data_IF_392014128758
#
_entry.id   IF_392014128758
#
_cell.length_a   1.000
_cell.length_b   1.000
_cell.length_c   1.000
_cell.angle_alpha   90.00
_cell.angle_beta   90.00
_cell.angle_gamma   90.00
#
_symmetry.space_group_name_H-M   'P 1'
#
loop_
_entity.id
_entity.type
_entity.pdbx_description
1 polymer ?
#
# COMPACT_ATOMS: atom_id res chain seq x y z
N UNK A 1 -8.87 -16.25 4.28
CA UNK A 1 -7.98 -16.04 3.86
C UNK A 1 -7.62 -15.70 2.58
N UNK A 2 -6.87 -14.47 3.01
CA UNK A 2 -6.38 -13.38 1.58
C UNK A 2 -5.02 -14.57 1.48
N UNK A 3 -4.49 -15.20 -0.01
CA UNK A 3 -3.19 -15.52 0.18
C UNK A 3 -2.71 -15.15 -1.10
N UNK A 4 -1.29 -14.43 -1.20
CA UNK A 4 -1.41 -13.58 -2.61
C UNK A 4 0.15 -14.15 -3.36
N UNK A 5 0.53 -14.65 -4.53
CA UNK A 5 0.96 -15.81 -5.21
C UNK A 5 1.16 -15.40 -6.41
N UNK A 6 2.35 -15.34 -6.24
CA UNK A 6 2.84 -14.88 -7.44
C UNK A 6 2.68 -13.62 -8.10
N UNK A 7 3.06 -12.66 -7.68
CA UNK A 7 3.46 -11.28 -8.31
C UNK A 7 4.47 -11.69 -9.55
N UNK A 8 4.46 -10.86 -10.57
CA UNK A 8 5.62 -10.91 -11.52
C UNK A 8 6.74 -10.45 -11.19
N UNK A 9 7.34 -10.63 -10.36
CA UNK A 9 8.89 -10.17 -9.66
C UNK A 9 9.33 -11.05 -8.78
N UNK A 10 10.40 -12.03 -8.97
CA UNK A 10 10.14 -12.94 -8.04
C UNK A 10 10.91 -13.09 -6.38
N UNK A 11 9.75 -11.59 -5.75
CA UNK A 11 10.20 -11.12 -4.58
C UNK A 11 8.92 -10.53 -3.91
N UNK A 12 7.60 -10.75 -4.21
CA UNK A 12 6.50 -10.42 -3.26
C UNK A 12 6.09 -11.23 -2.28
N UNK A 13 5.65 -10.75 -0.68
CA UNK A 13 5.90 -11.08 0.30
C UNK A 13 4.01 -11.84 0.45
N UNK A 14 3.87 -12.83 0.81
CA UNK A 14 2.74 -13.51 1.26
C UNK A 14 2.51 -12.85 2.68
N UNK A 15 1.09 -11.99 2.83
CA UNK A 15 0.74 -11.64 4.43
C UNK A 15 -1.06 -12.37 4.43
N UNK A 16 -0.86 -12.99 5.46
CA UNK A 16 -1.83 -13.14 6.12
C UNK A 16 -2.68 -12.64 6.70
N UNK A 17 -4.18 -12.24 6.25
CA UNK A 17 -5.14 -10.87 6.91
C UNK A 17 -5.94 -11.81 7.26
N UNK A 18 -6.99 -11.22 8.66
CA UNK A 18 -8.40 -11.48 9.61
C UNK A 18 -8.78 -10.16 9.37
N UNK A 19 -10.06 -10.17 9.72
CA UNK A 19 -11.22 -9.04 9.98
C UNK A 19 -10.66 -7.98 11.03
N UNK A 20 -10.62 -7.06 10.69
CA UNK A 20 -9.92 -5.73 11.65
C UNK A 20 -8.59 -5.56 11.10
N UNK A 21 -8.24 -6.38 10.46
CA UNK A 21 -6.38 -6.19 9.84
C UNK A 21 -6.41 -4.82 9.61
N UNK A 22 -5.76 -3.93 9.23
CA UNK A 22 -5.23 -2.55 8.03
C UNK A 22 -3.97 -3.09 7.37
N UNK A 23 -3.97 -2.83 6.25
CA UNK A 23 -2.88 -2.68 5.56
C UNK A 23 -2.29 -1.44 5.01
N UNK A 24 -1.30 -0.96 5.19
CA UNK A 24 -1.28 0.34 4.42
C UNK A 24 0.16 0.21 3.23
N UNK A 25 -0.90 0.46 2.17
CA UNK A 25 0.44 -0.07 0.69
C UNK A 25 1.30 1.52 0.46
N UNK A 26 2.37 1.06 0.29
CA UNK A 26 2.67 2.85 -0.38
C UNK A 26 2.63 3.06 -1.92
N UNK A 27 2.63 4.11 -2.42
CA UNK A 27 2.07 4.34 -3.74
C UNK A 27 3.47 3.14 -4.39
N UNK A 28 2.92 3.20 -5.78
CA UNK A 28 3.68 1.67 -6.67
C UNK A 28 3.62 0.34 -6.07
N UNK A 29 2.80 -0.06 -5.00
CA UNK A 29 2.95 -1.48 -4.78
C UNK A 29 1.80 -2.06 -5.05
N UNK A 30 1.86 -2.92 -6.08
CA UNK A 30 1.32 -3.92 -6.37
C UNK A 30 0.84 -5.24 -5.60
N UNK A 31 -0.36 -5.20 -5.34
CA UNK A 31 -0.87 -6.48 -4.57
C UNK A 31 -2.02 -7.29 -5.25
N UNK A 32 -2.36 -8.43 -4.80
CA UNK A 32 -3.10 -9.73 -4.92
C UNK A 32 -3.58 -10.45 -4.29
N UNK A 33 -5.13 -10.24 -4.49
CA UNK A 33 -5.75 -11.51 -3.66
C UNK A 33 -5.20 -12.71 -4.43
N UNK A 34 -5.04 -13.87 -3.93
CA UNK A 34 -5.43 -15.60 -4.32
C UNK A 34 -6.14 -16.16 -3.95
N UNK A 35 -6.11 -16.55 -2.69
CA UNK A 35 -7.51 -17.31 -2.00
C UNK A 35 -8.35 -16.14 -1.03
N UNK A 36 -9.56 -16.45 -0.98
CA UNK A 36 -10.52 -15.64 0.62
C UNK A 36 -11.47 -16.67 0.65
N UNK A 37 -11.76 -16.08 2.41
CA UNK A 37 -13.25 -16.83 3.02
C UNK A 37 -13.98 -15.81 2.13
N UNK A 38 -15.69 -16.82 1.61
CA UNK A 38 -16.39 -16.40 1.25
C UNK A 38 -17.38 -15.27 1.78
N UNK A 39 -16.56 -14.81 3.09
CA UNK A 39 -17.44 -13.46 3.83
C UNK A 39 -16.26 -12.44 3.57
N UNK A 40 -14.90 -12.44 2.60
CA UNK A 40 -14.35 -11.79 2.49
C UNK A 40 -14.67 -10.45 2.28
N UNK A 41 -14.08 -9.13 2.62
CA UNK A 41 -14.42 -7.96 2.14
C UNK A 41 -13.28 -7.30 2.87
N UNK A 42 -12.91 -6.16 1.74
CA UNK A 42 -12.06 -4.80 1.17
C UNK A 42 -12.76 -3.88 1.51
N UNK A 43 -12.45 -2.60 2.09
CA UNK A 43 -12.67 -1.08 2.15
C UNK A 43 -11.25 -0.23 1.24
N UNK A 44 -11.24 -0.30 0.23
CA UNK A 44 -9.54 1.05 -0.01
C UNK A 44 -10.21 2.54 0.20
N UNK A 45 -9.26 2.95 0.85
CA UNK A 45 -9.56 4.50 1.02
C UNK A 45 -7.98 5.03 1.11
N UNK A 46 -8.26 6.29 0.06
CA UNK A 46 -6.97 7.15 -0.29
C UNK A 46 -7.10 8.55 0.82
N UNK A 47 -5.87 9.17 1.14
CA UNK A 47 -5.65 10.50 1.43
C UNK A 47 -7.04 11.16 0.94
N UNK A 48 -7.12 12.20 1.68
CA UNK A 48 -7.98 13.49 1.09
C UNK A 48 -7.22 14.06 -0.07
N UNK A 49 -8.40 14.27 -1.10
CA UNK A 49 -7.47 15.27 -2.83
C UNK A 49 -6.73 14.13 -3.75
N UNK A 50 -6.37 12.78 -3.33
CA UNK A 50 -5.77 11.91 -3.61
C UNK A 50 -6.70 11.00 -4.01
N UNK A 51 -6.63 10.52 -5.70
CA UNK A 51 -7.40 9.65 -6.44
C UNK A 51 -6.29 8.65 -7.28
N UNK A 52 -6.37 7.19 -6.94
CA UNK A 52 -5.99 6.04 -7.83
C UNK A 52 -5.92 6.22 -9.06
N UNK A 53 -4.61 6.12 -9.65
CA UNK A 53 -4.26 5.78 -11.04
C UNK A 53 -3.76 4.52 -10.98
N UNK A 54 -5.04 3.78 -11.55
CA UNK A 54 -4.42 2.02 -11.49
C UNK A 54 -3.71 1.48 -12.52
N UNK A 55 -2.25 0.86 -12.40
CA UNK A 55 -2.02 0.31 -13.02
C UNK A 55 -1.77 -0.84 -13.18
N UNK A 56 -1.13 -1.45 -13.97
CA UNK A 56 -1.35 -2.93 -13.82
C UNK A 56 -0.16 -3.98 -14.35
N UNK A 57 0.60 -3.17 -15.69
CA UNK A 57 1.50 -2.93 -16.33
C UNK A 57 3.10 -3.10 -15.18
N UNK A 58 4.26 -3.30 -16.07
CA UNK A 58 5.03 -3.18 -15.23
C UNK A 58 5.41 -1.55 -15.44
N UNK A 59 5.99 -0.59 -14.53
CA UNK A 59 6.40 0.15 -13.98
C UNK A 59 7.18 0.90 -15.13
N UNK A 60 7.15 2.33 -15.77
CA UNK A 60 7.60 2.68 -16.82
C UNK A 60 8.19 3.88 -15.65
N UNK A 61 9.36 4.35 -16.39
CA UNK A 61 10.30 5.81 -15.90
C UNK A 61 9.32 6.77 -15.22
N UNK A 62 8.36 7.19 -15.87
CA UNK A 62 7.52 8.04 -15.81
C UNK A 62 6.97 7.69 -14.36
N UNK A 63 6.49 6.42 -14.62
CA UNK A 63 5.21 6.22 -13.17
C UNK A 63 6.15 5.96 -12.13
N UNK A 64 7.43 6.18 -12.14
CA UNK A 64 8.47 6.11 -11.10
C UNK A 64 8.75 7.24 -10.73
N UNK A 65 8.53 8.47 -11.29
CA UNK A 65 8.90 9.56 -11.22
C UNK A 65 7.55 10.34 -10.49
N UNK A 66 6.60 9.89 -10.85
CA UNK A 66 5.58 9.87 -10.20
C UNK A 66 4.62 9.38 -8.79
N UNK A 67 5.44 8.02 -8.57
CA UNK A 67 5.54 7.72 -7.26
C UNK A 67 5.67 8.09 -6.49
N UNK A 68 7.38 8.27 -6.55
CA UNK A 68 8.43 9.07 -5.65
C UNK A 68 7.58 10.68 -5.19
N UNK A 69 7.04 11.23 -6.31
CA UNK A 69 6.48 12.22 -5.91
C UNK A 69 4.87 12.39 -5.28
N UNK A 70 4.35 11.12 -4.77
CA UNK A 70 3.28 10.86 -3.95
C UNK A 70 3.42 11.46 -2.44
N UNK A 71 3.35 12.59 -2.34
CA UNK A 71 2.88 13.19 -0.41
C UNK A 71 2.97 12.48 0.60
N UNK A 72 3.70 11.93 1.16
CA UNK A 72 3.07 11.26 2.80
C UNK A 72 1.99 11.85 3.22
N UNK A 73 0.99 10.81 3.55
CA UNK A 73 -0.30 10.92 4.61
C UNK A 73 0.40 12.00 5.73
N UNK A 74 -0.73 13.04 6.23
CA UNK A 74 -0.30 13.88 7.23
C UNK A 74 -0.50 13.22 8.60
N UNK A 75 -1.62 12.12 8.35
CA UNK A 75 -2.11 11.62 9.76
C UNK A 75 -2.39 10.02 9.06
N UNK A 76 -1.89 9.02 10.15
CA UNK A 76 -2.63 7.79 10.16
C UNK A 76 -4.04 7.20 10.14
N UNK A 77 -4.61 6.45 8.97
CA UNK A 77 -6.22 6.70 9.16
C UNK A 77 -6.50 5.96 10.20
N UNK A 78 -5.92 4.85 11.10
CA UNK A 78 -6.59 4.59 11.95
C UNK A 78 -5.95 4.92 13.58
N UNK A 79 -4.91 5.76 13.46
CA UNK A 79 -4.09 6.07 15.08
C UNK A 79 -4.11 7.30 15.05
N UNK A 80 -4.34 8.05 14.01
CA UNK A 80 -3.86 9.36 13.58
C UNK A 80 -2.89 10.36 13.66
N UNK A 81 -2.37 11.19 14.64
CA UNK A 81 -1.00 11.90 13.89
C UNK A 81 0.09 11.50 14.61
N UNK A 82 0.18 9.99 15.69
CA UNK A 82 1.07 9.79 16.13
C UNK A 82 1.35 8.21 15.82
N UNK A 83 0.27 8.02 14.64
CA UNK A 83 0.45 6.27 14.12
C UNK A 83 1.89 6.11 13.04
N UNK A 84 1.66 4.64 13.28
CA UNK A 84 2.69 3.99 12.61
C UNK A 84 3.17 4.47 11.13
N UNK A 85 1.85 4.84 10.68
CA UNK A 85 2.04 5.32 9.22
C UNK A 85 3.35 6.86 9.40
N UNK A 86 2.44 7.65 10.20
CA UNK A 86 3.15 8.93 9.92
C UNK A 86 4.76 8.77 10.85
N UNK A 87 5.31 7.94 11.23
CA UNK A 87 6.47 7.41 12.06
C UNK A 87 7.52 6.93 11.06
N UNK A 88 6.80 5.53 10.53
CA UNK A 88 7.79 4.67 10.26
C UNK A 88 7.80 5.44 8.73
N UNK A 89 7.22 5.79 7.78
CA UNK A 89 7.19 6.40 6.56
C UNK A 89 8.30 7.94 6.82
N UNK A 90 7.55 8.86 7.39
CA UNK A 90 8.55 10.15 7.34
C UNK A 90 10.03 9.37 8.40
N UNK A 91 10.37 8.74 8.52
CA UNK A 91 11.48 8.33 9.18
C UNK A 91 12.35 7.63 7.87
N UNK A 92 11.74 6.92 7.53
CA UNK A 92 12.24 6.47 6.01
C UNK A 92 12.44 7.15 4.70
N UNK A 93 11.79 8.31 4.91
CA UNK A 93 12.24 9.71 4.00
C UNK A 93 13.45 10.27 4.20
N UNK A 94 13.41 10.99 5.40
CA UNK A 94 14.61 11.32 6.41
C UNK A 94 15.97 10.33 6.20
N UNK A 95 16.22 8.87 6.16
CA UNK A 95 16.79 7.95 5.37
C UNK A 95 17.77 7.73 3.99
N UNK A 96 16.70 8.31 3.72
CA UNK A 96 17.32 8.61 1.83
C UNK A 96 17.41 10.11 1.50
N UNK A 97 17.52 11.00 2.35
CA UNK A 97 17.95 12.25 2.16
C UNK A 97 19.98 12.14 2.72
#
# INVERSE_FOLDING_TARGET
MLKAGRASSSAGREVEVAAGDVILLPAGTGHRRDEASADFLVIGGYPPEQHADIKSGAATADDRIAIDAVPLPRFDPVLGAEGPAVIVWHSAMHARS
#
